data_IF_033249705508
#
_entry.id   IF_033249705508
#
_cell.length_a   1.000
_cell.length_b   1.000
_cell.length_c   1.000
_cell.angle_alpha   90.00
_cell.angle_beta   90.00
_cell.angle_gamma   90.00
#
_symmetry.space_group_name_H-M   'P 1'
#
loop_
_entity.id
_entity.type
_entity.pdbx_description
1 polymer ?
#
# COMPACT_ATOMS: atom_id res chain seq x y z
N UNK A 1 20.39 27.37 -34.34
CA UNK A 1 19.67 25.95 -34.41
C UNK A 1 18.59 25.40 -33.53
N UNK A 2 18.54 26.42 -32.50
CA UNK A 2 17.44 26.24 -31.73
C UNK A 2 16.15 27.00 -32.45
N UNK A 3 16.42 28.03 -33.06
CA UNK A 3 15.06 28.18 -34.14
C UNK A 3 14.54 26.70 -34.85
N UNK A 4 15.50 25.85 -35.64
CA UNK A 4 15.23 24.56 -35.88
C UNK A 4 14.26 23.79 -35.30
N UNK A 5 15.19 23.51 -33.93
CA UNK A 5 14.73 22.79 -32.97
C UNK A 5 13.14 23.04 -32.84
N UNK A 6 12.88 24.39 -32.34
CA UNK A 6 11.58 25.17 -31.89
C UNK A 6 10.71 24.78 -32.81
N UNK A 7 11.23 24.95 -34.61
CA UNK A 7 9.73 24.60 -35.27
C UNK A 7 9.57 23.13 -35.59
N UNK A 8 10.22 22.36 -35.64
CA UNK A 8 10.44 20.51 -35.68
C UNK A 8 8.98 20.66 -34.59
N UNK A 9 9.61 20.98 -33.01
CA UNK A 9 8.19 20.49 -31.97
C UNK A 9 7.14 21.09 -31.96
N UNK A 10 6.96 22.34 -32.70
CA UNK A 10 5.82 23.11 -33.58
C UNK A 10 5.15 22.47 -34.12
N UNK A 11 5.65 21.71 -34.88
CA UNK A 11 4.97 21.10 -36.29
C UNK A 11 4.69 19.63 -35.55
N UNK A 12 5.79 18.98 -34.77
CA UNK A 12 5.06 17.66 -34.20
C UNK A 12 3.34 18.37 -33.22
N UNK A 13 3.46 19.52 -31.87
CA UNK A 13 2.84 19.55 -32.00
C UNK A 13 0.88 19.85 -32.40
N UNK A 14 1.58 20.39 -33.89
CA UNK A 14 0.20 20.52 -34.92
C UNK A 14 -0.14 19.00 -35.65
N UNK A 15 0.90 18.08 -35.87
CA UNK A 15 0.05 16.75 -36.07
C UNK A 15 -0.28 15.81 -34.80
N UNK A 16 0.07 16.33 -33.77
CA UNK A 16 -0.47 15.81 -32.69
C UNK A 16 -1.84 16.05 -32.04
N UNK A 17 -2.39 17.32 -32.12
CA UNK A 17 -3.31 17.89 -31.94
C UNK A 17 -4.57 17.44 -33.24
N UNK A 18 -3.96 17.52 -34.80
CA UNK A 18 -4.83 16.43 -35.89
C UNK A 18 -4.85 15.45 -35.90
N UNK A 19 -4.31 14.61 -34.54
CA UNK A 19 -4.58 12.92 -34.58
C UNK A 19 -3.66 12.66 -35.46
N UNK A 20 -2.52 12.79 -36.10
CA UNK A 20 -1.68 12.48 -36.77
C UNK A 20 -0.13 11.87 -36.27
N UNK A 21 -0.70 10.84 -35.30
CA UNK A 21 0.07 10.26 -34.33
C UNK A 21 2.09 10.22 -35.06
N UNK A 22 1.15 9.28 -36.03
CA UNK A 22 2.92 9.00 -36.61
C UNK A 22 3.80 10.09 -37.43
N UNK A 23 3.50 10.74 -37.66
CA UNK A 23 3.97 12.54 -38.27
C UNK A 23 4.48 13.16 -37.11
N UNK A 24 3.62 13.50 -35.80
CA UNK A 24 4.30 13.91 -34.79
C UNK A 24 5.07 12.62 -33.87
N UNK A 25 5.36 12.13 -33.93
CA UNK A 25 6.32 11.17 -33.63
C UNK A 25 7.63 11.80 -34.34
N UNK A 26 7.59 11.68 -36.00
CA UNK A 26 8.18 11.80 -36.98
C UNK A 26 9.12 13.52 -36.26
N UNK A 27 8.13 13.96 -36.01
CA UNK A 27 8.20 15.49 -36.28
C UNK A 27 9.87 15.74 -34.58
N UNK A 28 8.99 15.22 -33.56
CA UNK A 28 9.30 15.54 -32.20
C UNK A 28 10.64 14.59 -32.04
N UNK A 29 11.17 13.50 -32.40
CA UNK A 29 12.44 12.59 -32.89
C UNK A 29 13.37 13.77 -33.68
N UNK A 30 12.95 14.45 -34.73
CA UNK A 30 14.02 15.56 -35.26
C UNK A 30 13.95 16.75 -34.72
N UNK A 31 13.43 17.16 -33.24
CA UNK A 31 13.30 17.91 -32.59
C UNK A 31 14.53 17.59 -31.45
N UNK A 32 14.27 16.25 -31.29
CA UNK A 32 15.28 15.56 -30.31
C UNK A 32 16.74 15.01 -30.73
N UNK A 33 16.67 15.14 -32.19
CA UNK A 33 17.51 14.98 -32.51
C UNK A 33 18.75 16.41 -32.76
N UNK A 34 18.02 17.07 -32.90
CA UNK A 34 18.75 18.59 -32.76
C UNK A 34 19.32 19.02 -31.29
N UNK A 35 18.42 18.97 -30.39
CA UNK A 35 18.47 18.89 -29.08
C UNK A 35 17.95 17.75 -28.01
N UNK A 36 18.69 16.71 -27.49
CA UNK A 36 18.71 15.57 -26.84
C UNK A 36 18.27 15.99 -25.71
N UNK A 37 18.30 16.81 -25.20
CA UNK A 37 18.23 17.21 -23.77
C UNK A 37 16.43 18.23 -23.42
N UNK A 38 16.19 18.22 -25.04
CA UNK A 38 14.51 18.81 -24.59
C UNK A 38 13.74 17.94 -24.06
N UNK A 39 13.23 18.35 -22.82
CA UNK A 39 12.20 17.12 -21.78
C UNK A 39 11.31 17.24 -22.29
N UNK A 40 10.59 18.42 -22.95
CA UNK A 40 9.33 18.30 -23.69
C UNK A 40 8.65 17.48 -24.94
N UNK A 41 10.37 17.80 -25.93
CA UNK A 41 10.00 17.27 -27.01
C UNK A 41 9.66 15.52 -26.57
N UNK A 42 10.82 15.23 -25.68
CA UNK A 42 10.33 13.50 -25.26
C UNK A 42 9.01 13.41 -24.43
N UNK A 43 8.32 14.37 -23.62
CA UNK A 43 6.68 14.22 -22.85
C UNK A 43 5.74 14.31 -24.16
N UNK A 44 5.77 14.92 -25.27
CA UNK A 44 4.81 15.23 -26.40
C UNK A 44 5.02 14.21 -27.34
N UNK A 45 6.10 13.25 -27.55
CA UNK A 45 6.59 12.12 -28.39
C UNK A 45 5.70 10.65 -27.53
N UNK A 46 6.18 11.16 -25.97
CA UNK A 46 5.54 9.66 -25.55
C UNK A 46 3.63 10.21 -25.64
N UNK A 47 3.29 11.27 -25.73
CA UNK A 47 1.98 11.59 -25.58
C UNK A 47 1.99 10.68 -26.87
N UNK A 48 1.95 11.08 -28.13
CA UNK A 48 2.10 10.75 -29.59
C UNK A 48 1.75 9.41 -29.07
N UNK A 49 2.93 8.51 -28.75
CA UNK A 49 3.26 6.96 -29.02
C UNK A 49 1.88 6.71 -27.97
N UNK A 50 1.57 6.83 -26.82
CA UNK A 50 0.04 6.78 -26.00
C UNK A 50 -1.13 6.73 -26.65
N UNK A 51 -1.07 8.08 -27.69
CA UNK A 51 -2.30 8.00 -28.47
C UNK A 51 -2.08 6.79 -29.73
N UNK A 52 -1.27 6.65 -30.22
CA UNK A 52 -0.82 6.15 -31.44
C UNK A 52 -1.62 4.23 -30.77
N UNK A 53 -1.13 3.89 -29.31
CA UNK A 53 -1.27 3.01 -28.61
C UNK A 53 -2.55 2.83 -28.39
N UNK A 54 -3.21 3.26 -28.33
CA UNK A 54 -5.20 3.74 -28.21
C UNK A 54 -5.84 3.13 -29.15
N UNK A 55 -5.20 3.33 -30.25
CA UNK A 55 -5.35 2.62 -32.07
C UNK A 55 -4.91 1.41 -32.55
N UNK A 56 -4.05 0.70 -31.90
CA UNK A 56 -3.24 -0.28 -32.06
C UNK A 56 -3.47 -1.57 -31.42
N UNK A 57 -3.10 -2.85 -31.82
CA UNK A 57 -3.82 -4.42 -31.36
C UNK A 57 -2.19 -4.82 -31.45
N UNK A 58 -2.49 -5.68 -30.52
CA UNK A 58 -0.95 -6.66 -30.12
C UNK A 58 -0.36 -6.36 -29.89
N UNK A 59 1.42 -6.80 -30.64
CA UNK A 59 2.10 -6.37 -29.96
C UNK A 59 2.83 -4.66 -31.03
N UNK A 60 1.74 -4.64 -31.60
CA UNK A 60 2.41 -2.91 -31.55
C UNK A 60 1.77 -1.74 -30.84
N UNK A 61 0.59 -2.31 -30.15
CA UNK A 61 0.21 -1.64 -28.83
C UNK A 61 1.52 -1.67 -27.59
N UNK A 62 1.49 -2.75 -27.24
CA UNK A 62 2.51 -3.06 -26.47
C UNK A 62 3.73 -2.46 -26.75
N UNK A 63 4.40 -2.09 -27.95
CA UNK A 63 5.49 -1.47 -28.01
C UNK A 63 4.97 -0.02 -28.07
N UNK A 64 4.23 0.38 -28.76
CA UNK A 64 4.15 1.60 -28.50
C UNK A 64 3.93 2.36 -27.11
N UNK A 65 3.21 1.34 -26.03
CA UNK A 65 2.96 1.97 -24.82
C UNK A 65 4.15 1.91 -24.27
N UNK A 66 5.25 1.16 -24.85
CA UNK A 66 6.55 0.90 -24.10
C UNK A 66 7.72 2.36 -24.44
N UNK A 67 7.55 2.64 -25.78
CA UNK A 67 7.96 3.39 -26.36
C UNK A 67 7.73 4.90 -25.83
N UNK A 68 6.23 5.23 -25.43
CA UNK A 68 5.62 5.90 -24.63
C UNK A 68 5.88 6.33 -23.60
N UNK A 69 6.71 4.82 -22.33
CA UNK A 69 7.23 4.92 -21.24
C UNK A 69 8.52 5.80 -21.10
N UNK A 70 9.25 4.97 -22.15
CA UNK A 70 10.62 5.66 -22.15
C UNK A 70 10.80 6.65 -22.67
N UNK A 71 9.70 7.77 -23.44
CA UNK A 71 9.96 8.79 -23.42
C UNK A 71 9.46 9.89 -22.33
N UNK A 72 8.33 9.21 -21.18
CA UNK A 72 8.45 9.81 -20.23
C UNK A 72 9.39 9.84 -19.48
N UNK A 73 10.00 8.76 -19.35
CA UNK A 73 11.55 8.40 -18.53
C UNK A 73 12.47 9.76 -18.60
N UNK A 74 12.41 9.65 -20.41
CA UNK A 74 13.38 10.65 -21.13
C UNK A 74 13.01 12.14 -20.54
N UNK A 75 11.99 12.16 -20.66
CA UNK A 75 11.53 13.83 -20.32
C UNK A 75 11.70 14.43 -19.09
N UNK A 76 11.48 12.76 -17.43
CA UNK A 76 12.06 13.19 -16.08
C UNK A 76 13.33 13.60 -16.37
N UNK A 77 14.71 12.71 -16.62
CA UNK A 77 15.56 12.83 -16.67
C UNK A 77 15.88 14.45 -17.20
N UNK A 78 15.34 14.86 -18.31
CA UNK A 78 16.12 16.06 -18.78
C UNK A 78 15.38 16.96 -18.36
N UNK A 79 13.86 17.28 -17.59
CA UNK A 79 12.96 18.17 -17.37
C UNK A 79 13.36 17.77 -15.31
N UNK A 80 11.71 18.12 -15.02
CA UNK A 80 11.24 17.87 -14.05
C UNK A 80 10.97 16.44 -13.50
N UNK A 81 10.78 16.12 -12.77
CA UNK A 81 10.03 14.64 -12.14
C UNK A 81 8.53 15.34 -11.51
N UNK A 82 7.80 14.81 -12.02
CA UNK A 82 6.44 15.26 -11.46
C UNK A 82 5.45 13.83 -11.02
N UNK A 83 4.19 14.27 -9.93
CA UNK A 83 3.37 13.42 -10.32
C UNK A 83 2.48 12.55 -11.14
N UNK A 84 2.70 14.07 -11.94
CA UNK A 84 1.88 13.96 -13.56
C UNK A 84 3.01 12.90 -14.34
N UNK A 85 3.92 12.67 -14.32
CA UNK A 85 5.23 12.38 -15.45
C UNK A 85 5.09 10.53 -15.12
N UNK A 86 5.44 10.56 -13.02
CA UNK A 86 5.14 9.26 -12.22
C UNK A 86 4.05 8.21 -13.35
N UNK A 87 2.52 9.19 -13.07
CA UNK A 87 1.70 7.88 -13.84
C UNK A 87 1.74 8.11 -15.02
N UNK A 88 2.02 8.88 -15.49
CA UNK A 88 2.27 8.77 -17.64
C UNK A 88 3.02 7.24 -17.53
N UNK A 89 4.03 7.31 -16.95
CA UNK A 89 5.31 6.32 -17.35
C UNK A 89 4.38 4.99 -16.52
N UNK A 90 4.17 5.11 -15.29
CA UNK A 90 3.02 4.21 -14.68
C UNK A 90 2.40 3.03 -15.62
N UNK A 91 1.15 4.12 -16.27
CA UNK A 91 0.65 3.74 -17.25
C UNK A 91 0.85 3.00 -18.79
N UNK A 92 1.74 3.75 -19.03
CA UNK A 92 2.10 3.28 -20.32
C UNK A 92 3.03 1.62 -19.97
N UNK A 93 3.79 1.64 -19.06
CA UNK A 93 4.24 0.40 -18.66
C UNK A 93 3.48 -0.46 -18.23
N UNK A 94 2.66 -0.18 -17.65
CA UNK A 94 1.46 -1.15 -17.20
C UNK A 94 0.39 -1.71 -18.92
N UNK A 95 0.03 -0.45 -19.59
CA UNK A 95 -0.15 -1.01 -21.24
C UNK A 95 1.16 -2.18 -21.73
N UNK A 96 2.32 -1.28 -21.82
CA UNK A 96 3.52 -2.44 -22.44
C UNK A 96 3.45 -3.44 -21.56
N UNK A 97 2.67 -3.86 -20.08
CA UNK A 97 3.03 -5.33 -19.81
C UNK A 97 4.05 -5.31 -19.09
N UNK A 98 4.85 -4.19 -18.82
CA UNK A 98 6.21 -4.02 -17.90
C UNK A 98 5.58 -3.95 -16.82
N UNK A 99 5.23 -4.76 -15.69
CA UNK A 99 4.50 -4.92 -14.80
C UNK A 99 5.37 -4.39 -13.50
N UNK A 100 6.47 -4.70 -13.80
CA UNK A 100 7.73 -4.41 -12.73
C UNK A 100 8.04 -2.65 -12.82
N UNK A 101 8.14 -2.39 -13.82
CA UNK A 101 8.07 -0.86 -13.89
C UNK A 101 7.08 -0.26 -13.51
N UNK A 102 5.66 -0.50 -13.98
CA UNK A 102 4.55 -0.24 -13.59
C UNK A 102 4.52 -0.27 -12.06
N UNK A 103 4.80 -0.83 -11.14
CA UNK A 103 4.42 -1.17 -10.11
C UNK A 103 5.38 -0.19 -9.16
N UNK A 104 6.80 -0.06 -9.76
CA UNK A 104 7.92 0.91 -9.33
C UNK A 104 7.12 2.59 -9.18
N UNK A 105 6.85 2.78 -10.54
CA UNK A 105 6.34 3.66 -10.73
C UNK A 105 4.84 4.36 -9.79
N UNK A 106 3.99 3.79 -9.80
CA UNK A 106 3.03 3.39 -9.20
C UNK A 106 3.13 4.14 -7.64
N UNK A 107 4.04 3.03 -7.11
CA UNK A 107 4.72 3.13 -5.23
C UNK A 107 5.22 4.24 -5.17
N UNK A 108 5.87 5.21 -5.91
CA UNK A 108 6.23 6.75 -5.67
C UNK A 108 4.27 7.59 -5.81
N UNK A 109 3.40 7.43 -6.63
CA UNK A 109 2.50 7.74 -6.05
C UNK A 109 1.27 7.58 -4.91
N UNK A 110 1.93 6.29 -4.44
CA UNK A 110 0.71 5.71 -3.32
C UNK A 110 0.12 6.38 -2.31
N UNK A 111 1.12 7.05 -1.61
CA UNK A 111 0.54 8.24 -0.69
C UNK A 111 -0.01 9.92 -1.01
N UNK A 112 -0.21 9.31 -2.48
CA UNK A 112 -0.94 11.28 -3.24
C UNK A 112 -1.75 10.58 -3.63
N UNK A 113 -2.75 9.35 -4.28
CA UNK A 113 -3.09 9.15 -4.91
C UNK A 113 -3.68 7.36 -4.63
N UNK A 114 -4.77 7.70 -4.19
CA UNK A 114 -6.24 6.57 -3.93
C UNK A 114 -6.11 5.67 -5.34
N UNK A 115 -5.94 6.21 -6.55
CA UNK A 115 -6.81 5.26 -7.59
C UNK A 115 -5.25 4.18 -7.43
N UNK A 116 -4.13 4.24 -7.11
CA UNK A 116 -3.05 3.66 -7.48
C UNK A 116 -2.84 2.65 -6.76
N UNK A 117 -3.32 2.67 -5.81
CA UNK A 117 -3.92 0.91 -5.42
C UNK A 117 -4.27 -0.24 -6.33
N UNK A 118 -5.15 0.28 -6.88
CA UNK A 118 -6.03 -0.78 -7.60
C UNK A 118 -4.80 -1.48 -8.61
N UNK A 119 -3.77 -0.77 -9.18
CA UNK A 119 -2.83 -0.63 -10.50
C UNK A 119 -2.38 -1.56 -9.55
N UNK A 120 -1.46 -1.26 -8.29
CA UNK A 120 -0.42 -2.12 -7.75
C UNK A 120 -1.07 -3.72 -7.41
N UNK A 121 -2.69 -3.33 -7.21
CA UNK A 121 -2.60 -5.19 -6.50
C UNK A 121 -2.67 -5.83 -8.39
N UNK A 122 -3.38 -5.33 -9.55
CA UNK A 122 -3.35 -6.02 -10.35
C UNK A 122 -1.87 -6.50 -11.05
N UNK A 123 -0.97 -5.52 -10.91
CA UNK A 123 0.51 -5.27 -11.37
C UNK A 123 1.08 -6.95 -10.47
N UNK A 124 0.87 -6.56 -8.87
CA UNK A 124 1.39 -8.04 -7.95
C UNK A 124 0.88 -9.35 -8.39
N UNK A 125 -0.58 -9.12 -8.88
CA UNK A 125 -1.29 -10.51 -9.37
C UNK A 125 -0.65 -11.15 -10.65
N UNK A 126 -0.40 -9.91 -11.57
CA UNK A 126 0.65 -10.40 -12.95
C UNK A 126 1.85 -10.76 -12.04
N UNK A 127 2.63 -10.17 -11.16
CA UNK A 127 3.94 -10.95 -11.08
C UNK A 127 3.89 -11.85 -10.23
N UNK A 128 2.72 -12.09 -9.56
CA UNK A 128 2.40 -13.15 -8.67
C UNK A 128 3.51 -12.51 -7.35
N UNK A 129 3.30 -11.32 -6.84
CA UNK A 129 4.14 -10.48 -5.81
C UNK A 129 3.23 -10.15 -4.88
N UNK A 130 2.12 -10.77 -4.67
CA UNK A 130 0.67 -10.22 -4.17
C UNK A 130 1.01 -10.56 -2.41
N UNK A 131 1.72 -11.40 -1.95
CA UNK A 131 2.09 -11.41 -0.58
C UNK A 131 3.41 -10.38 -0.36
N UNK A 132 4.12 -9.83 -1.11
CA UNK A 132 4.80 -8.66 -0.76
C UNK A 132 4.45 -7.71 -0.77
N UNK A 133 3.41 -7.12 -1.67
CA UNK A 133 2.56 -6.37 -2.04
C UNK A 133 1.86 -6.12 -0.04
N UNK A 134 1.15 -7.17 -0.16
CA UNK A 134 -0.09 -7.31 1.48
C UNK A 134 0.98 -7.14 2.61
N UNK A 135 2.35 -7.35 2.19
CA UNK A 135 3.45 -6.58 3.87
C UNK A 135 3.46 -5.31 3.58
N UNK A 136 4.02 -5.07 2.79
CA UNK A 136 4.07 -2.84 2.62
C UNK A 136 3.16 -2.24 2.91
N UNK A 137 1.48 -3.09 2.46
CA UNK A 137 0.22 -1.96 2.41
C UNK A 137 0.15 -2.17 4.17
N UNK A 138 0.15 -3.44 4.54
CA UNK A 138 -0.06 -3.76 6.30
C UNK A 138 0.91 -2.96 6.97
N UNK A 139 2.20 -2.89 6.92
CA UNK A 139 2.79 -1.58 7.57
C UNK A 139 2.29 -0.38 7.57
N UNK A 140 1.76 -0.11 6.09
CA UNK A 140 1.37 1.24 5.74
C UNK A 140 0.12 1.50 6.96
N UNK A 141 -0.36 0.48 6.42
CA UNK A 141 -1.98 0.87 7.44
C UNK A 141 -1.64 0.60 8.83
N UNK A 142 -0.74 -0.03 9.46
CA UNK A 142 -0.21 -0.21 11.07
C UNK A 142 0.58 1.37 10.96
N UNK A 143 1.10 1.90 10.65
CA UNK A 143 1.76 2.99 10.47
C UNK A 143 0.54 4.85 10.64
N UNK A 144 -0.18 4.53 9.70
CA UNK A 144 -1.15 5.59 9.50
C UNK A 144 -2.75 5.20 9.73
N UNK A 145 -2.86 4.27 9.65
CA UNK A 145 -4.83 4.23 10.26
C UNK A 145 -5.50 4.14 9.06
N UNK A 146 -4.78 4.52 7.49
CA UNK A 146 -6.13 4.64 6.96
C UNK A 146 -6.23 3.36 6.11
N UNK A 147 -7.87 3.98 6.28
CA UNK A 147 -8.79 2.42 5.56
C UNK A 147 -8.64 2.30 4.51
N UNK A 148 -8.32 2.51 3.34
CA UNK A 148 -7.77 2.45 1.94
C UNK A 148 -6.79 1.00 2.33
N UNK A 149 -5.79 1.08 2.85
CA UNK A 149 -4.52 0.26 2.94
C UNK A 149 -5.39 -1.38 3.28
N UNK A 150 -6.30 -1.19 4.43
CA UNK A 150 -7.01 -2.35 5.00
C UNK A 150 -7.75 -2.64 3.73
N UNK A 151 -8.54 -1.53 2.67
CA UNK A 151 -9.28 -2.45 2.00
C UNK A 151 -8.98 -3.10 0.65
N UNK A 152 -7.45 -2.64 0.34
CA UNK A 152 -6.63 -3.32 -0.68
C UNK A 152 -6.08 -4.73 -0.28
N UNK A 153 -5.81 -4.82 1.20
CA UNK A 153 -5.01 -5.72 1.74
C UNK A 153 -6.23 -7.00 1.78
N UNK A 154 -7.67 -6.90 2.16
CA UNK A 154 -8.84 -7.56 1.86
C UNK A 154 -8.94 -8.21 0.48
N UNK A 155 -8.19 -7.29 -0.55
CA UNK A 155 -8.55 -8.06 -1.95
C UNK A 155 -6.71 -9.10 -1.88
N UNK A 156 -6.20 -8.29 -1.29
CA UNK A 156 -5.07 -9.70 -1.75
C UNK A 156 -5.02 -10.88 -0.34
N UNK A 157 -5.19 -10.56 0.57
CA UNK A 157 -5.96 -12.09 1.05
C UNK A 157 -6.42 -13.36 0.89
N UNK A 158 -6.47 -14.57 1.55
CA UNK A 158 -7.76 -15.55 1.06
C UNK A 158 -9.06 -15.08 0.93
N UNK A 159 -9.64 -15.05 0.44
CA UNK A 159 -10.97 -14.96 0.87
C UNK A 159 -11.39 -16.01 1.61
N UNK A 160 -11.37 -17.18 1.24
CA UNK A 160 -11.79 -17.92 2.25
C UNK A 160 -11.31 -17.76 3.59
N UNK A 161 -9.68 -17.51 3.84
CA UNK A 161 -9.78 -17.19 5.50
C UNK A 161 -11.24 -16.27 6.24
N UNK A 162 -10.81 -14.66 5.22
CA UNK A 162 -11.78 -13.32 5.41
C UNK A 162 -13.21 -13.71 5.58
N UNK A 163 -13.83 -14.55 4.88
CA UNK A 163 -15.47 -15.54 4.97
C UNK A 163 -15.54 -16.01 5.87
N UNK A 164 -14.35 -16.92 6.71
CA UNK A 164 -14.31 -17.88 7.72
C UNK A 164 -14.99 -16.82 8.93
N UNK A 165 -13.70 -16.11 8.93
CA UNK A 165 -13.24 -14.90 9.61
C UNK A 165 -15.07 -14.46 10.10
N UNK A 166 -15.21 -13.71 8.85
CA UNK A 166 -16.78 -12.97 9.14
C UNK A 166 -18.37 -13.91 9.56
N UNK A 167 -18.02 -15.16 9.17
CA UNK A 167 -18.67 -15.67 10.09
C UNK A 167 -18.37 -16.35 11.44
N UNK A 168 -17.33 -16.08 11.92
CA UNK A 168 -16.89 -15.97 13.23
C UNK A 168 -17.49 -14.71 14.19
N UNK A 169 -17.17 -14.30 13.45
CA UNK A 169 -17.84 -12.80 14.06
C UNK A 169 -19.23 -12.08 14.68
N UNK A 170 -19.69 -12.73 13.40
CA UNK A 170 -21.25 -12.71 13.58
C UNK A 170 -21.65 -11.40 13.06
N UNK A 171 -23.01 -11.15 13.25
CA UNK A 171 -23.44 -10.43 12.29
C UNK A 171 -24.45 -8.53 13.36
N UNK A 172 -23.71 -8.70 14.54
CA UNK A 172 -24.45 -8.19 16.03
C UNK A 172 -23.82 -7.12 16.28
N UNK A 173 -22.69 -6.87 15.52
CA UNK A 173 -21.96 -5.71 15.62
C UNK A 173 -21.03 -5.36 17.30
N UNK A 174 -21.63 -6.54 18.43
CA UNK A 174 -20.76 -6.19 19.21
C UNK A 174 -19.40 -6.49 19.42
N UNK A 175 -18.60 -7.22 18.39
CA UNK A 175 -17.36 -7.94 18.78
C UNK A 175 -16.24 -6.55 17.95
N UNK A 176 -15.43 -5.84 18.35
CA UNK A 176 -14.22 -5.00 18.01
C UNK A 176 -13.43 -5.94 17.35
N UNK A 177 -13.00 -6.09 16.48
CA UNK A 177 -11.40 -6.94 15.78
C UNK A 177 -10.87 -6.32 14.62
N UNK A 178 -9.65 -6.72 14.60
CA UNK A 178 -7.89 -6.68 13.45
C UNK A 178 -7.82 -7.62 12.87
N UNK A 179 -7.42 -7.15 11.18
CA UNK A 179 -6.55 -8.65 10.55
C UNK A 179 -5.41 -8.12 10.28
N UNK A 180 -4.64 -8.64 11.04
CA UNK A 180 -3.23 -8.71 10.44
C UNK A 180 -2.38 -10.02 10.17
N UNK A 181 -1.74 -9.67 9.22
CA UNK A 181 -0.64 -10.95 8.85
C UNK A 181 0.64 -11.17 9.98
N UNK A 182 0.07 -11.83 10.78
CA UNK A 182 1.55 -11.78 12.05
C UNK A 182 2.75 -12.24 12.01
N UNK A 183 2.57 -13.69 10.88
CA UNK A 183 3.88 -14.74 10.78
C UNK A 183 4.44 -14.32 9.17
N UNK A 184 3.55 -13.43 9.01
CA UNK A 184 4.23 -13.15 7.28
C UNK A 184 4.15 -14.06 6.45
N UNK A 185 3.09 -15.04 6.79
CA UNK A 185 2.44 -16.50 5.32
C UNK A 185 1.61 -16.04 4.50
N UNK A 186 1.10 -14.55 4.36
CA UNK A 186 0.25 -14.44 3.33
C UNK A 186 -1.70 -14.27 3.55
N UNK A 187 -1.34 -14.95 4.96
CA UNK A 187 -2.88 -15.39 5.59
C UNK A 187 -2.88 -14.45 6.79
N UNK A 188 -3.99 -13.35 6.81
CA UNK A 188 -4.33 -12.78 8.13
C UNK A 188 -4.25 -13.74 9.26
N UNK A 189 -4.19 -13.16 10.55
CA UNK A 189 -4.27 -13.24 11.76
C UNK A 189 -5.98 -12.79 12.08
N UNK A 190 -6.93 -13.25 12.94
CA UNK A 190 -7.79 -12.55 13.00
C UNK A 190 -7.97 -12.57 14.94
N UNK A 191 -7.62 -11.33 15.50
CA UNK A 191 -7.84 -10.61 16.55
C UNK A 191 -9.25 -10.13 16.50
N UNK A 192 -9.62 -10.50 17.68
CA UNK A 192 -11.51 -10.32 18.02
C UNK A 192 -11.59 -10.25 19.97
N UNK A 193 -12.70 -9.37 20.16
CA UNK A 193 -12.90 -9.24 21.59
C UNK A 193 -14.21 -8.30 21.26
N UNK A 194 -14.97 -8.66 22.80
CA UNK A 194 -15.98 -7.88 22.92
C UNK A 194 -15.51 -5.97 23.03
N UNK A 195 -16.42 -5.30 22.82
CA UNK A 195 -16.26 -3.95 22.95
C UNK A 195 -16.84 -3.27 24.49
N UNK A 196 -16.09 -3.16 25.21
CA UNK A 196 -16.17 -2.03 26.11
C UNK A 196 -16.85 -0.46 25.60
N UNK A 197 -18.00 -0.61 25.96
CA UNK A 197 -19.32 0.21 25.66
C UNK A 197 -18.98 1.41 26.81
N UNK A 198 -19.05 1.12 28.19
CA UNK A 198 -18.97 1.67 28.71
C UNK A 198 -18.25 2.88 29.75
N UNK A 199 -16.85 2.80 28.75
CA UNK A 199 -16.20 3.65 28.96
C UNK A 199 -15.96 4.92 28.01
N UNK A 200 -15.94 6.34 28.89
CA UNK A 200 -15.99 7.71 28.39
C UNK A 200 -15.35 7.95 27.42
N UNK A 201 -13.94 7.09 26.84
CA UNK A 201 -13.15 6.88 25.59
C UNK A 201 -13.90 6.53 24.20
N UNK A 202 -13.32 7.51 23.36
CA UNK A 202 -13.94 7.03 22.04
C UNK A 202 -12.92 5.64 21.28
N UNK A 203 -12.04 5.21 22.68
CA UNK A 203 -11.33 4.27 22.13
C UNK A 203 -11.41 2.85 22.28
N UNK A 204 -11.90 2.39 21.39
CA UNK A 204 -12.39 0.56 21.39
C UNK A 204 -11.34 0.14 22.32
N UNK A 205 -11.77 -0.36 23.43
CA UNK A 205 -10.94 -1.03 24.80
C UNK A 205 -11.39 -2.45 24.59
N UNK A 206 -10.35 -3.66 24.11
CA UNK A 206 -10.87 -4.92 24.10
C UNK A 206 -9.88 -5.88 25.41
N UNK A 207 -10.98 -5.61 26.24
CA UNK A 207 -10.66 -6.20 28.04
C UNK A 207 -10.73 -7.95 27.57
N UNK A 208 -11.04 -8.45 26.73
CA UNK A 208 -10.98 -10.02 26.82
C UNK A 208 -10.83 -9.90 24.73
N UNK A 209 -9.54 -10.66 24.21
CA UNK A 209 -9.82 -10.74 22.92
C UNK A 209 -9.76 -12.29 22.53
N UNK A 210 -9.13 -12.28 21.74
CA UNK A 210 -9.01 -13.96 21.20
C UNK A 210 -8.04 -13.74 20.02
N UNK A 211 -7.34 -14.83 19.63
CA UNK A 211 -6.03 -14.49 18.42
C UNK A 211 -6.70 -16.02 17.71
N UNK A 212 -7.04 -16.19 16.40
CA UNK A 212 -7.11 -16.91 15.83
C UNK A 212 -6.45 -17.01 14.24
N UNK A 213 -5.83 -17.75 13.63
CA UNK A 213 -5.62 -18.45 12.88
C UNK A 213 -6.36 -18.97 11.82
N UNK A 214 -6.07 -19.24 10.15
CA UNK A 214 -6.85 -20.00 9.17
C UNK A 214 -5.67 -20.73 8.40
N UNK A 215 -6.13 -21.92 9.02
CA UNK A 215 -4.63 -23.36 8.79
C UNK A 215 -5.35 -24.39 7.87
N UNK A 216 -5.06 -24.82 7.20
CA UNK A 216 -5.17 -26.33 6.37
C UNK A 216 -7.11 -25.80 6.51
N UNK A 217 -7.68 -24.59 6.22
CA UNK A 217 -8.90 -24.22 5.72
C UNK A 217 -9.68 -24.64 6.95
N UNK A 218 -9.32 -24.20 8.09
CA UNK A 218 -10.11 -24.15 9.04
C UNK A 218 -9.42 -22.94 10.18
N UNK A 219 -10.63 -22.39 11.17
CA UNK A 219 -10.29 -21.48 11.66
C UNK A 219 -9.41 -22.08 12.77
N UNK A 220 -8.40 -21.39 13.51
CA UNK A 220 -8.32 -22.65 14.60
C UNK A 220 -7.55 -21.12 15.78
N UNK A 221 -8.41 -21.57 17.09
CA UNK A 221 -7.66 -20.49 18.09
C UNK A 221 -6.83 -20.97 18.45
N UNK A 222 -5.39 -19.48 18.51
CA UNK A 222 -3.65 -19.55 19.25
C UNK A 222 -3.61 -19.19 20.13
N UNK A 223 -4.30 -18.21 20.90
CA UNK A 223 -4.34 -17.44 22.07
C UNK A 223 -5.55 -16.75 22.16
N UNK A 224 -6.02 -16.83 23.81
CA UNK A 224 -6.78 -15.77 24.35
C UNK A 224 -6.68 -15.51 25.34
N UNK A 225 -6.57 -14.09 25.18
CA UNK A 225 -5.74 -12.80 26.27
C UNK A 225 -6.86 -12.42 26.99
N UNK A 226 -6.72 -11.82 28.23
CA UNK A 226 -7.57 -11.19 29.37
C UNK A 226 -6.86 -10.10 29.76
N UNK A 227 -7.51 -8.82 29.50
CA UNK A 227 -6.91 -7.52 30.38
C UNK A 227 -7.94 -7.06 31.25
N UNK A 228 -7.12 -6.80 32.43
CA UNK A 228 -7.73 -6.47 33.84
C UNK A 228 -8.49 -4.91 33.31
N UNK A 229 -9.64 -4.63 33.09
CA UNK A 229 -10.23 -3.54 33.53
C UNK A 229 -10.01 -2.16 34.06
N UNK A 230 -9.41 -2.51 34.94
CA UNK A 230 -9.09 -1.32 35.88
C UNK A 230 -8.06 -0.46 35.58
N UNK A 231 -7.29 -0.79 33.98
CA UNK A 231 -6.10 -0.05 33.80
C UNK A 231 -6.99 0.42 32.45
N UNK A 232 -6.65 1.22 31.58
CA UNK A 232 -7.08 1.79 30.35
C UNK A 232 -6.21 0.95 29.55
N UNK A 233 -6.97 -0.22 28.49
CA UNK A 233 -5.75 -0.98 27.98
C UNK A 233 -5.72 -0.44 26.23
N UNK A 234 -4.68 -0.49 26.34
CA UNK A 234 -4.49 0.10 24.40
C UNK A 234 -4.04 -0.85 23.86
N UNK A 235 -4.51 -1.80 23.11
CA UNK A 235 -4.34 -2.94 22.42
C UNK A 235 -3.59 -2.90 21.08
N UNK A 236 -2.49 -3.06 20.19
CA UNK A 236 -1.92 -2.26 19.18
C UNK A 236 -1.05 -2.93 18.60
N UNK A 237 -1.24 -3.18 17.34
CA UNK A 237 -0.54 -4.32 16.50
C UNK A 237 0.81 -3.47 16.12
N UNK A 238 2.08 -4.09 16.62
CA UNK A 238 3.15 -3.27 15.89
C UNK A 238 3.56 -3.60 14.74
N UNK A 239 4.62 -2.93 14.16
CA UNK A 239 5.08 -2.80 12.31
C UNK A 239 5.92 -4.34 12.68
N UNK A 240 6.39 -4.83 13.77
CA UNK A 240 6.90 -6.06 13.92
C UNK A 240 6.13 -7.19 13.68
N UNK A 241 4.61 -7.06 13.91
CA UNK A 241 4.02 -7.99 13.73
C UNK A 241 3.87 -8.82 15.30
N UNK A 242 3.59 -7.72 16.18
CA UNK A 242 3.59 -8.27 17.66
C UNK A 242 2.12 -7.42 17.92
N UNK A 243 1.41 -8.20 19.12
CA UNK A 243 -0.12 -7.82 19.67
C UNK A 243 0.82 -6.98 21.03
N UNK A 244 0.88 -5.80 21.44
CA UNK A 244 1.31 -4.87 22.41
C UNK A 244 0.35 -4.30 23.05
N UNK A 245 -0.18 -5.03 24.68
CA UNK A 245 -1.49 -5.06 25.47
C UNK A 245 -0.80 -3.66 26.40
N UNK A 246 -1.04 -1.97 26.63
CA UNK A 246 -0.18 -1.27 27.17
C UNK A 246 -1.46 -1.06 28.14
N UNK A 247 -1.40 -1.53 29.72
CA UNK A 247 -2.42 -0.61 30.53
C UNK A 247 -1.64 0.37 31.47
N UNK A 248 -2.42 1.24 32.06
CA UNK A 248 -1.97 2.47 32.78
C UNK A 248 -2.85 2.25 33.75
N UNK A 249 -2.40 1.49 34.75
CA UNK A 249 -2.64 1.19 36.38
C UNK A 249 -2.38 2.76 37.01
N UNK A 250 -3.62 3.12 38.18
CA UNK A 250 -3.78 4.10 38.34
C UNK A 250 -2.93 4.70 39.49
N UNK A 251 -2.11 4.41 40.00
CA UNK A 251 -1.03 4.95 40.93
C UNK A 251 0.26 4.87 40.99
N UNK A 252 0.44 3.64 40.41
CA UNK A 252 1.97 3.12 40.95
C UNK A 252 2.51 1.67 40.01
N UNK A 253 1.92 1.58 38.69
CA UNK A 253 2.61 0.82 37.58
C UNK A 253 2.07 0.67 36.48
N UNK A 254 2.50 0.01 35.39
CA UNK A 254 1.88 -0.18 34.32
C UNK A 254 2.25 -1.62 33.56
N UNK A 255 1.26 -2.25 33.26
CA UNK A 255 1.18 -3.84 32.73
C UNK A 255 1.32 -3.39 30.89
N UNK A 256 2.49 -4.44 30.69
CA UNK A 256 2.65 -4.61 28.96
C UNK A 256 2.76 -6.02 29.33
N UNK A 257 1.54 -6.24 28.13
CA UNK A 257 1.93 -7.96 27.44
C UNK A 257 2.18 -7.39 26.20
N UNK A 258 2.82 -8.40 25.78
CA UNK A 258 3.69 -8.63 24.21
C UNK A 258 2.96 -10.13 24.35
N UNK A 259 2.85 -10.17 23.10
CA UNK A 259 2.20 -11.75 22.03
C UNK A 259 2.57 -11.11 20.91
N UNK A 260 3.27 -12.77 20.47
CA UNK A 260 4.10 -13.07 19.15
C UNK A 260 3.65 -14.40 18.58
N UNK A 261 3.11 -14.20 17.57
CA UNK A 261 2.55 -15.18 16.79
C UNK A 261 3.61 -15.63 15.58
N UNK A 262 4.62 -16.40 15.22
CA UNK A 262 5.83 -17.06 14.34
C UNK A 262 4.83 -18.10 13.64
N UNK A 263 3.95 -18.14 13.19
CA UNK A 263 3.50 -19.29 12.31
C UNK A 263 3.59 -20.68 12.88
N UNK A 264 4.27 -20.90 14.15
CA UNK A 264 4.46 -21.79 15.02
C UNK A 264 4.06 -22.00 16.36
N UNK A 265 4.54 -20.90 16.55
CA UNK A 265 4.48 -20.78 18.50
C UNK A 265 4.08 -19.81 19.05
N UNK A 266 3.30 -18.99 19.87
CA UNK A 266 3.19 -18.00 20.50
C UNK A 266 4.22 -17.63 21.51
N UNK A 267 4.77 -16.40 21.29
CA UNK A 267 5.59 -16.09 22.36
C UNK A 267 4.72 -15.31 23.17
N UNK A 268 4.43 -15.13 24.24
CA UNK A 268 3.49 -14.21 25.60
C UNK A 268 4.76 -14.22 26.76
N UNK A 269 4.63 -12.29 27.30
CA UNK A 269 5.60 -11.94 27.58
C UNK A 269 4.82 -10.94 28.80
N UNK A 270 5.13 -11.03 29.88
CA UNK A 270 4.46 -9.80 30.70
C UNK A 270 5.58 -9.22 31.64
N UNK A 271 4.96 -8.30 31.31
CA UNK A 271 6.35 -6.71 31.67
C UNK A 271 5.42 -6.38 32.95
N UNK A 272 5.83 -6.56 34.29
CA UNK A 272 4.68 -5.55 35.43
C UNK A 272 6.29 -4.20 35.53
N UNK A 273 5.82 -3.44 35.51
CA UNK A 273 6.49 -1.88 36.07
C UNK A 273 5.46 -1.78 37.18
N UNK A 274 6.96 -1.36 38.41
CA UNK A 274 5.89 -0.76 39.48
C UNK A 274 6.99 0.74 39.72
N UNK A 275 6.33 1.99 39.95
CA UNK A 275 7.22 2.89 40.07
C UNK A 275 6.88 3.16 41.35
N UNK A 276 8.80 2.67 41.79
CA UNK A 276 9.28 3.35 42.87
C UNK A 276 8.98 4.70 43.71
N UNK A 277 7.67 4.98 44.37
CA UNK A 277 7.53 5.87 44.84
C UNK A 277 8.88 6.03 45.89
N UNK A 278 9.74 7.13 45.26
CA UNK A 278 10.47 7.21 46.43
C UNK A 278 10.13 8.37 47.28
N UNK A 279 10.57 7.88 48.45
CA UNK A 279 9.46 8.16 50.02
C UNK A 279 10.51 9.41 49.92
N UNK A 280 9.84 10.92 49.71
CA UNK A 280 10.54 12.12 49.72
C UNK A 280 10.02 12.74 51.57
N UNK A 281 10.55 11.67 51.82
CA UNK A 281 10.29 12.10 53.67
C UNK A 281 11.86 12.58 54.25
N UNK A 282 11.96 14.04 52.75
CA UNK A 282 12.82 14.49 53.94
C UNK A 282 12.96 15.56 55.33
N UNK A 283 13.74 15.12 56.34
CA UNK A 283 14.38 16.17 57.17
C UNK A 283 15.73 16.72 56.87
#
# INVERSE_FOLDING_TARGET
DLKFCQSRYDLGVRYLSDGRYEEAILAFTAAIEIDPKNAQAYEQRGDAYWELAQSAQGSEQTDAYRSAAEDYESAMQWGSETDELYRRAADAYYGAQDYEKAESYYEKLLEKDEDVLARLIECSRALGTGKELAKRLQARYLETGEERYLQALCELWPQEALRAYAALLGTDGTMGFALVDLDEDGTPELICGEIDTQGQSEQIALTDYTLYTWKNDQVTELYHGFVDTWINPDVRVTTAGAIVNEGHGTSAGYELQYVRWDGVQIEHHDFWSYAKTEDVSGE
#
